data_IF_129560914003
#
_entry.id   IF_129560914003
#
_cell.length_a   1.000
_cell.length_b   1.000
_cell.length_c   1.000
_cell.angle_alpha   90.00
_cell.angle_beta   90.00
_cell.angle_gamma   90.00
#
_symmetry.space_group_name_H-M   'P 1'
#
loop_
_entity.id
_entity.type
_entity.pdbx_description
1 polymer ?
#
# COMPACT_ATOMS: atom_id res chain seq x y z
N UNK A 1 38.75 55.71 -64.62
CA UNK A 1 37.06 55.43 -64.53
C UNK A 1 37.24 54.52 -63.58
N UNK A 2 36.83 55.04 -62.28
CA UNK A 2 36.32 54.52 -60.71
C UNK A 2 34.98 53.61 -60.61
N UNK A 3 34.94 52.10 -60.77
CA UNK A 3 33.85 51.57 -60.30
C UNK A 3 34.06 50.66 -58.88
N UNK A 4 33.46 51.13 -57.89
CA UNK A 4 32.32 50.68 -56.51
C UNK A 4 33.14 49.58 -56.09
N UNK A 5 33.05 49.82 -55.09
CA UNK A 5 33.00 49.09 -53.74
C UNK A 5 31.72 48.39 -53.53
N UNK A 6 31.41 46.83 -53.01
CA UNK A 6 30.45 46.68 -52.47
C UNK A 6 30.76 45.00 -51.83
N UNK A 7 30.51 45.83 -49.80
CA UNK A 7 31.08 44.92 -49.46
C UNK A 7 30.30 43.82 -49.37
N UNK A 8 30.35 42.52 -49.03
CA UNK A 8 29.29 41.43 -48.26
C UNK A 8 30.14 40.73 -47.06
N UNK A 9 29.67 41.69 -45.58
CA UNK A 9 29.42 40.35 -44.69
C UNK A 9 28.58 39.37 -44.72
N UNK A 10 28.90 38.30 -43.79
CA UNK A 10 27.67 37.29 -42.91
C UNK A 10 28.09 36.22 -43.44
N UNK A 11 28.33 34.92 -42.89
CA UNK A 11 28.29 34.76 -41.06
C UNK A 11 28.45 33.41 -40.85
N UNK A 12 29.42 33.10 -40.05
CA UNK A 12 29.81 31.53 -39.68
C UNK A 12 29.09 31.16 -39.08
N UNK A 13 28.59 29.39 -39.65
CA UNK A 13 27.26 28.96 -38.70
C UNK A 13 28.18 27.70 -38.36
N UNK A 14 28.51 27.64 -37.18
CA UNK A 14 29.02 26.46 -36.25
C UNK A 14 28.03 26.18 -35.41
N UNK A 15 27.19 25.02 -35.93
CA UNK A 15 25.76 24.46 -35.31
C UNK A 15 26.87 23.54 -34.36
N UNK A 16 26.74 23.59 -33.30
CA UNK A 16 27.63 22.60 -32.23
C UNK A 16 26.70 21.14 -32.21
N UNK A 17 27.41 19.83 -32.42
CA UNK A 17 27.32 18.98 -31.47
C UNK A 17 26.94 18.73 -30.14
N UNK A 18 25.46 18.96 -29.31
CA UNK A 18 25.43 19.32 -28.22
C UNK A 18 24.86 17.50 -27.83
N UNK A 19 25.63 16.73 -27.57
CA UNK A 19 25.74 15.25 -27.38
C UNK A 19 24.81 15.68 -25.93
N UNK A 20 23.33 15.26 -26.04
CA UNK A 20 22.39 15.47 -24.85
C UNK A 20 23.14 13.85 -24.46
N UNK A 21 23.58 13.42 -23.25
CA UNK A 21 23.37 12.27 -22.39
C UNK A 21 22.14 12.23 -21.69
N UNK A 22 21.14 11.31 -22.30
CA UNK A 22 19.63 11.12 -21.92
C UNK A 22 20.06 10.14 -20.58
N UNK A 23 20.97 10.34 -19.23
CA UNK A 23 20.77 9.23 -18.39
C UNK A 23 19.01 8.87 -17.99
N UNK A 24 18.88 8.08 -18.47
CA UNK A 24 17.81 7.14 -18.11
C UNK A 24 18.27 5.76 -17.00
N UNK A 25 18.15 6.48 -15.84
CA UNK A 25 19.10 5.32 -14.96
C UNK A 25 18.69 6.20 -13.21
N UNK A 26 17.73 6.84 -13.12
CA UNK A 26 17.45 7.24 -11.59
C UNK A 26 17.00 5.45 -10.96
N UNK A 27 17.35 5.39 -10.03
CA UNK A 27 17.13 4.39 -9.85
C UNK A 27 15.84 5.22 -8.24
N UNK A 28 14.56 4.72 -8.16
CA UNK A 28 13.42 5.54 -7.54
C UNK A 28 14.30 5.40 -6.33
N UNK A 29 13.97 6.87 -5.61
CA UNK A 29 15.17 7.00 -4.41
C UNK A 29 13.60 5.86 -3.31
N UNK A 30 14.28 5.37 -2.01
CA UNK A 30 13.25 4.37 -1.79
C UNK A 30 12.15 5.25 -1.28
N UNK A 31 11.30 4.89 -0.97
CA UNK A 31 10.08 5.89 -0.69
C UNK A 31 10.26 5.09 1.14
N UNK A 32 10.68 6.51 2.00
CA UNK A 32 10.86 6.35 3.60
C UNK A 32 10.01 5.48 4.00
N UNK A 33 8.50 5.34 3.70
CA UNK A 33 7.44 5.25 4.32
C UNK A 33 6.23 5.01 3.16
N UNK A 34 5.98 4.03 3.48
CA UNK A 34 4.35 3.79 3.00
C UNK A 34 3.27 3.76 3.89
N UNK A 35 1.95 4.02 3.48
CA UNK A 35 0.55 4.11 3.87
C UNK A 35 -0.12 3.43 3.90
N UNK A 36 -1.33 3.08 4.28
CA UNK A 36 -2.34 1.81 4.44
C UNK A 36 -3.70 2.89 4.77
N UNK A 37 -4.17 2.93 4.52
CA UNK A 37 -5.44 4.03 4.72
C UNK A 37 -7.18 3.04 4.00
N UNK A 38 -7.96 2.94 5.72
CA UNK A 38 -9.09 2.75 4.94
C UNK A 38 -10.03 1.86 5.51
N UNK A 39 -11.04 2.02 5.64
CA UNK A 39 -12.18 1.12 6.45
C UNK A 39 -11.35 -0.44 6.44
N UNK A 40 -11.86 -1.08 7.91
CA UNK A 40 -11.40 -1.92 8.57
C UNK A 40 -12.13 -2.48 9.45
N UNK A 41 -12.42 -3.43 9.24
CA UNK A 41 -13.64 -4.64 10.49
C UNK A 41 -12.88 -5.92 11.00
N UNK A 42 -13.07 -5.73 12.25
CA UNK A 42 -12.48 -6.96 12.94
C UNK A 42 -13.52 -7.90 13.77
N UNK A 43 -13.42 -9.39 14.27
CA UNK A 43 -13.95 -10.14 14.66
C UNK A 43 -12.96 -10.37 15.75
N UNK A 44 -13.43 -10.66 17.16
CA UNK A 44 -12.78 -10.84 18.13
C UNK A 44 -13.76 -12.13 18.58
N UNK A 45 -12.81 -13.45 19.12
CA UNK A 45 -13.72 -14.23 19.72
C UNK A 45 -14.17 -14.04 21.17
N UNK A 46 -14.54 -14.22 21.79
CA UNK A 46 -14.57 -14.09 23.44
C UNK A 46 -13.36 -15.03 24.38
N UNK A 47 -12.85 -14.37 24.46
CA UNK A 47 -11.59 -15.07 25.54
C UNK A 47 -10.56 -14.56 24.60
N UNK A 48 -10.43 -13.58 23.51
CA UNK A 48 -9.32 -13.63 22.28
C UNK A 48 -9.23 -12.12 22.48
N UNK A 49 -7.36 -11.49 21.87
CA UNK A 49 -7.48 -10.84 21.62
C UNK A 49 -7.64 -10.10 20.37
N UNK A 50 -8.08 -8.63 20.51
CA UNK A 50 -7.97 -8.06 19.08
C UNK A 50 -6.72 -7.98 18.46
N UNK A 51 -6.18 -8.35 16.63
CA UNK A 51 -5.37 -9.06 16.57
C UNK A 51 -3.95 -7.53 16.57
N UNK A 52 -3.10 -8.49 17.22
CA UNK A 52 -1.73 -7.47 17.51
C UNK A 52 -2.02 -6.62 18.49
N UNK A 53 -2.59 -6.62 19.68
CA UNK A 53 -3.20 -6.03 20.85
C UNK A 53 -3.17 -6.67 22.02
N UNK A 54 -3.22 -6.48 23.14
CA UNK A 54 -3.45 -6.53 24.27
C UNK A 54 -5.14 -6.23 24.81
N UNK A 55 -5.75 -5.89 23.76
CA UNK A 55 -7.21 -5.29 24.26
C UNK A 55 -8.23 -6.52 24.11
N UNK A 56 -8.72 -7.31 24.90
CA UNK A 56 -9.49 -8.71 24.94
C UNK A 56 -10.88 -8.32 24.74
N UNK A 57 -11.51 -9.29 24.44
CA UNK A 57 -12.92 -9.49 24.88
C UNK A 57 -13.67 -10.74 25.44
N UNK A 58 -14.46 -10.83 26.41
CA UNK A 58 -14.73 -11.51 27.47
C UNK A 58 -16.28 -12.34 27.24
N UNK A 59 -17.22 -11.70 26.01
CA UNK A 59 -18.60 -11.75 26.23
C UNK A 59 -19.33 -11.08 26.65
N UNK A 60 -20.25 -11.15 26.77
CA UNK A 60 -21.89 -10.29 27.93
C UNK A 60 -21.06 -10.24 29.03
N UNK A 61 -21.11 -8.80 29.70
CA UNK A 61 -22.00 -8.82 31.11
C UNK A 61 -23.27 -8.71 31.15
N UNK A 62 -23.37 -9.04 33.10
CA UNK A 62 -24.74 -9.15 33.48
C UNK A 62 -25.76 -8.36 33.34
N UNK A 63 -25.38 -7.19 32.52
CA UNK A 63 -26.57 -6.10 32.05
C UNK A 63 -26.43 -6.26 30.58
N UNK A 64 -26.30 -7.11 30.07
CA UNK A 64 -26.06 -6.96 28.67
C UNK A 64 -24.83 -6.38 27.87
N UNK A 65 -23.96 -5.94 28.28
CA UNK A 65 -22.87 -4.71 27.69
C UNK A 65 -21.96 -6.09 27.39
N UNK A 66 -21.20 -5.55 26.31
CA UNK A 66 -20.06 -6.80 25.90
C UNK A 66 -18.65 -6.07 27.22
N UNK A 67 -18.08 -7.24 27.83
CA UNK A 67 -17.02 -6.65 28.61
C UNK A 67 -15.76 -7.40 28.08
N UNK A 68 -15.18 -6.28 27.94
CA UNK A 68 -13.45 -5.59 27.03
C UNK A 68 -12.51 -5.78 28.27
N UNK A 69 -11.13 -6.16 28.18
CA UNK A 69 -10.08 -5.41 28.96
C UNK A 69 -8.98 -4.98 27.83
N UNK A 70 -8.76 -3.72 28.66
CA UNK A 70 -7.72 -2.59 27.90
C UNK A 70 -6.61 -2.86 28.98
N UNK A 71 -5.16 -3.55 28.68
CA UNK A 71 -4.05 -3.45 29.52
C UNK A 71 -4.54 -4.02 30.75
N UNK A 72 -5.37 -5.14 31.41
CA UNK A 72 -5.86 -5.43 32.46
C UNK A 72 -6.78 -4.51 33.18
N UNK A 73 -7.49 -3.34 32.38
CA UNK A 73 -8.94 -2.16 33.10
C UNK A 73 -9.61 -2.97 32.17
N UNK A 74 -11.00 -3.89 32.96
CA UNK A 74 -12.06 -4.05 32.70
C UNK A 74 -13.02 -2.82 32.29
N UNK A 75 -13.60 -3.47 31.17
CA UNK A 75 -14.56 -2.55 30.38
C UNK A 75 -15.96 -3.04 29.96
N UNK A 76 -16.93 -1.93 30.30
CA UNK A 76 -18.71 -2.33 29.56
C UNK A 76 -18.35 -1.42 28.32
N UNK A 77 -19.02 -2.08 27.74
CA UNK A 77 -19.08 -1.13 26.13
C UNK A 77 -20.51 -1.82 25.15
N UNK A 78 -21.07 -0.62 24.88
CA UNK A 78 -22.85 -0.65 23.82
C UNK A 78 -22.15 -0.50 22.74
N UNK A 79 -23.44 -0.91 21.67
CA UNK A 79 -23.28 -0.81 20.62
C UNK A 79 -22.77 0.52 20.01
N UNK A 80 -22.04 1.14 19.12
CA UNK A 80 -21.66 1.84 18.44
C UNK A 80 -20.76 2.99 19.88
N UNK A 81 -20.09 2.07 21.06
CA UNK A 81 -19.17 2.90 21.54
C UNK A 81 -17.51 2.38 21.15
N UNK A 82 -16.74 3.74 21.13
CA UNK A 82 -15.72 3.44 20.49
C UNK A 82 -14.37 2.37 21.48
N UNK A 83 -13.86 1.89 20.27
CA UNK A 83 -12.63 1.06 20.86
C UNK A 83 -11.68 1.49 20.21
N UNK A 84 -10.51 2.20 20.37
CA UNK A 84 -9.23 3.08 19.78
C UNK A 84 -8.13 2.15 20.37
N UNK A 85 -7.64 2.18 19.59
CA UNK A 85 -6.02 1.73 19.99
C UNK A 85 -4.89 2.32 19.14
N UNK A 86 -3.72 2.61 19.02
CA UNK A 86 -2.51 2.83 18.69
C UNK A 86 -1.51 2.46 18.97
N UNK A 87 -0.75 2.02 18.12
CA UNK A 87 0.76 1.18 18.19
C UNK A 87 1.54 0.99 17.38
N UNK A 88 2.88 0.51 17.82
CA UNK A 88 3.42 -0.26 16.87
C UNK A 88 3.06 -1.95 17.45
N UNK A 89 2.46 -3.14 15.57
CA UNK A 89 2.58 -4.22 15.83
C UNK A 89 3.95 -5.02 16.02
N UNK A 90 4.91 -4.44 15.62
CA UNK A 90 6.33 -4.92 15.42
C UNK A 90 7.17 -3.63 15.24
N UNK A 91 8.24 -3.34 14.96
CA UNK A 91 9.50 -2.46 14.83
C UNK A 91 9.10 -2.62 13.25
N UNK A 92 9.04 -1.05 13.12
CA UNK A 92 9.21 -0.19 11.88
C UNK A 92 7.03 0.04 11.42
N UNK A 93 6.56 -0.11 12.09
CA UNK A 93 4.80 -0.10 11.96
C UNK A 93 4.54 0.83 13.48
N UNK A 94 3.88 1.76 12.28
CA UNK A 94 2.84 2.28 13.09
C UNK A 94 1.33 1.99 12.83
N UNK A 95 0.30 1.38 13.87
CA UNK A 95 -0.98 1.37 13.36
C UNK A 95 -2.49 2.36 14.33
N UNK A 96 -3.06 3.10 14.09
CA UNK A 96 -4.03 4.10 14.72
C UNK A 96 -5.38 2.99 14.28
N UNK A 97 -5.89 2.58 14.86
CA UNK A 97 -7.44 1.71 15.00
C UNK A 97 -8.24 2.83 15.62
N UNK A 98 -9.26 3.34 14.68
CA UNK A 98 -10.34 4.05 15.22
C UNK A 98 -11.86 3.12 15.09
N UNK A 99 -12.42 2.04 15.96
CA UNK A 99 -13.32 1.49 15.50
C UNK A 99 -14.64 1.46 16.79
N UNK A 100 -15.47 1.37 16.27
CA UNK A 100 -16.67 1.20 16.99
C UNK A 100 -17.10 0.10 17.24
N UNK A 101 -17.90 -0.85 18.46
CA UNK A 101 -18.68 -1.73 18.78
C UNK A 101 -20.13 -1.97 17.25
N UNK A 102 -19.64 -2.98 16.71
CA UNK A 102 -20.89 -3.19 15.58
C UNK A 102 -21.86 -4.17 16.27
N UNK A 103 -21.74 -5.32 16.83
CA UNK A 103 -22.44 -6.09 17.22
C UNK A 103 -21.88 -6.94 18.44
N UNK A 104 -22.09 -7.47 19.15
CA UNK A 104 -21.34 -8.84 19.89
C UNK A 104 -22.45 -9.86 21.08
N UNK A 105 -21.77 -10.89 21.26
CA UNK A 105 -22.63 -11.86 21.83
C UNK A 105 -21.84 -12.50 22.47
N UNK A 106 -22.09 -13.75 23.21
CA UNK A 106 -22.05 -14.34 23.87
C UNK A 106 -20.38 -14.97 23.70
N UNK A 107 -20.49 -15.26 22.38
CA UNK A 107 -18.67 -15.79 21.21
C UNK A 107 -18.22 -14.92 20.96
N UNK A 108 -18.72 -13.55 20.31
CA UNK A 108 -17.90 -12.43 19.69
C UNK A 108 -18.48 -11.60 19.70
N UNK A 109 -17.53 -10.24 19.46
CA UNK A 109 -17.97 -8.89 19.05
C UNK A 109 -17.10 -8.39 17.46
N UNK A 110 -17.65 -7.68 16.98
CA UNK A 110 -17.48 -7.30 15.59
C UNK A 110 -16.60 -6.05 15.62
N UNK A 111 -16.27 -5.37 15.50
CA UNK A 111 -15.79 -3.59 15.62
C UNK A 111 -15.58 -3.39 14.08
N UNK A 112 -16.19 -2.42 13.48
CA UNK A 112 -16.25 -1.75 12.37
C UNK A 112 -15.37 -0.08 12.53
N UNK A 113 -14.43 0.30 11.41
CA UNK A 113 -14.08 1.95 11.25
C UNK A 113 -12.79 2.14 10.59
N UNK A 114 -11.93 2.85 10.76
CA UNK A 114 -10.84 2.98 10.21
C UNK A 114 -9.48 2.41 10.44
N UNK A 115 -8.41 2.44 9.61
CA UNK A 115 -7.69 1.94 10.10
C UNK A 115 -6.30 3.41 9.22
N UNK A 116 -5.37 3.35 10.39
CA UNK A 116 -3.81 3.98 9.31
C UNK A 116 -3.07 3.42 9.28
N UNK A 117 -2.14 2.50 8.77
CA UNK A 117 -1.40 1.59 9.13
C UNK A 117 -0.10 2.43 8.28
N UNK A 118 1.13 2.34 9.20
CA UNK A 118 2.31 3.24 8.46
C UNK A 118 3.87 2.18 9.19
N UNK A 119 4.18 1.87 7.34
CA UNK A 119 5.63 1.05 7.62
C UNK A 119 6.71 2.03 7.09
N UNK A 120 7.56 2.35 8.09
CA UNK A 120 8.57 3.06 7.48
C UNK A 120 9.67 2.28 6.96
N UNK A 121 10.61 3.02 6.04
CA UNK A 121 11.69 2.56 5.16
C UNK A 121 11.26 1.26 4.91
N UNK A 122 10.39 1.03 3.85
CA UNK A 122 10.31 -0.41 3.43
C UNK A 122 11.20 -0.57 1.97
N UNK A 123 11.61 -1.57 1.77
CA UNK A 123 12.75 -2.66 1.52
C UNK A 123 11.61 -3.82 0.84
N UNK A 124 11.12 -3.97 -0.76
CA UNK A 124 10.03 -4.40 -1.11
C UNK A 124 10.82 -6.29 -1.54
N UNK A 125 10.60 -6.89 -0.95
CA UNK A 125 11.13 -8.62 -1.27
C UNK A 125 10.00 -9.54 -1.80
N UNK A 126 9.74 -9.65 -2.82
CA UNK A 126 9.10 -11.06 -3.17
C UNK A 126 9.19 -11.98 -2.26
N UNK A 127 8.50 -13.23 -1.87
CA UNK A 127 9.03 -14.10 -1.71
C UNK A 127 6.87 -14.80 -0.65
N UNK A 128 7.16 -15.64 -0.13
CA UNK A 128 6.11 -16.09 0.57
C UNK A 128 5.22 -15.76 1.41
N UNK A 129 3.95 -15.84 1.92
CA UNK A 129 3.31 -15.00 3.08
C UNK A 129 3.62 -16.23 4.15
N UNK A 130 3.93 -15.44 5.56
CA UNK A 130 3.98 -16.10 6.80
C UNK A 130 2.94 -16.87 6.82
N UNK A 131 3.17 -18.10 7.56
CA UNK A 131 2.54 -19.23 8.10
C UNK A 131 1.52 -18.39 9.10
N UNK A 132 2.63 -17.95 10.15
CA UNK A 132 2.55 -17.60 11.65
C UNK A 132 2.10 -15.88 11.43
N UNK A 133 0.70 -15.39 11.75
CA UNK A 133 0.75 -14.18 12.19
C UNK A 133 -0.10 -13.30 13.76
N UNK A 134 0.69 -12.08 13.82
CA UNK A 134 0.09 -11.77 14.95
C UNK A 134 -1.17 -10.84 14.59
N UNK A 135 -0.89 -10.15 13.58
CA UNK A 135 -2.11 -9.60 12.68
C UNK A 135 -2.14 -9.11 11.44
N UNK A 136 -3.40 -9.71 10.79
CA UNK A 136 -3.57 -9.10 9.03
C UNK A 136 -4.88 -7.88 9.01
N UNK A 137 -4.40 -7.39 8.15
CA UNK A 137 -5.63 -5.80 7.52
C UNK A 137 -5.53 -6.07 6.42
N UNK A 138 -6.73 -6.04 5.89
CA UNK A 138 -7.17 -6.29 4.16
C UNK A 138 -7.82 -4.87 4.24
N UNK A 139 -6.99 -3.80 3.50
CA UNK A 139 -7.08 -2.56 3.34
C UNK A 139 -7.58 -2.36 1.43
N UNK A 140 -8.75 -1.64 1.39
CA UNK A 140 -9.03 -0.91 -0.13
C UNK A 140 -8.11 0.05 -0.20
N UNK A 141 -7.33 -0.22 -1.68
CA UNK A 141 -6.70 0.61 -2.14
C UNK A 141 -6.39 0.82 -3.42
N UNK A 142 -6.19 2.02 -4.14
CA UNK A 142 -6.36 2.71 -6.07
C UNK A 142 -4.74 3.46 -5.63
N UNK A 143 -4.24 2.95 -6.52
CA UNK A 143 -3.06 3.20 -7.27
C UNK A 143 -2.95 3.94 -8.72
N UNK A 144 -2.15 5.43 -8.66
CA UNK A 144 -1.78 5.84 -10.01
C UNK A 144 -0.30 5.21 -10.23
N UNK A 145 0.21 4.65 -10.77
CA UNK A 145 1.72 4.02 -11.27
C UNK A 145 1.92 4.83 -12.67
N UNK A 146 2.72 6.19 -12.44
CA UNK A 146 3.22 6.39 -13.53
C UNK A 146 4.26 5.82 -14.20
N UNK A 147 4.47 6.13 -15.52
CA UNK A 147 5.62 5.29 -16.46
C UNK A 147 7.17 5.15 -15.60
N UNK A 148 7.73 4.46 -15.65
CA UNK A 148 8.80 3.90 -15.13
C UNK A 148 8.91 4.12 -13.53
N UNK A 149 7.53 4.02 -12.63
CA UNK A 149 7.00 4.02 -11.47
C UNK A 149 7.13 2.75 -11.44
N UNK A 150 7.09 2.03 -9.65
CA UNK A 150 6.37 1.03 -8.88
C UNK A 150 5.27 1.14 -8.22
N UNK A 151 4.55 -0.09 -8.40
CA UNK A 151 3.27 -0.40 -7.64
C UNK A 151 4.01 0.06 -6.27
N UNK A 152 3.43 0.74 -5.25
CA UNK A 152 3.79 1.18 -3.62
C UNK A 152 3.79 0.14 -2.85
N UNK A 153 4.91 -0.31 -2.53
CA UNK A 153 5.48 -1.68 -1.64
C UNK A 153 5.70 -2.98 -2.50
N UNK A 154 5.84 -2.38 -3.73
CA UNK A 154 6.76 -3.71 -4.03
C UNK A 154 7.57 -3.12 -5.71
N UNK A 155 8.31 -4.43 -5.80
CA UNK A 155 9.20 -4.00 -7.10
C UNK A 155 8.36 -4.19 -8.73
N UNK A 156 7.07 -4.12 -8.65
CA UNK A 156 6.17 -4.27 -9.91
C UNK A 156 6.23 -2.94 -10.54
N UNK A 157 6.81 -2.69 -11.48
CA UNK A 157 7.05 -1.19 -12.47
C UNK A 157 6.12 -0.97 -13.45
N UNK A 158 5.23 -0.08 -13.93
CA UNK A 158 4.54 0.23 -14.96
C UNK A 158 5.50 0.87 -16.12
N UNK A 159 5.62 0.33 -17.23
CA UNK A 159 5.96 0.49 -18.71
C UNK A 159 5.55 1.30 -19.50
N UNK A 160 4.40 1.24 -19.50
CA UNK A 160 3.60 1.99 -20.43
C UNK A 160 2.43 1.06 -21.43
N UNK A 161 1.35 1.76 -22.50
CA UNK A 161 0.80 0.73 -22.98
C UNK A 161 1.31 0.31 -24.42
N UNK A 162 1.06 -1.08 -24.40
CA UNK A 162 1.86 -1.75 -25.30
C UNK A 162 0.19 -2.33 -26.44
N UNK A 163 0.59 -2.47 -27.51
CA UNK A 163 -0.84 -3.57 -28.13
C UNK A 163 -0.58 -5.04 -27.56
N UNK A 164 -1.85 -5.14 -26.70
CA UNK A 164 -2.00 -6.02 -25.75
C UNK A 164 -2.42 -6.04 -24.30
N UNK A 165 -2.20 -4.98 -24.09
CA UNK A 165 -2.49 -3.96 -22.36
C UNK A 165 -1.57 -3.12 -22.17
N UNK A 166 -1.80 -3.05 -20.81
CA UNK A 166 -0.27 -2.11 -19.43
C UNK A 166 0.64 -3.48 -19.82
N UNK A 167 1.66 -2.81 -19.78
CA UNK A 167 3.09 -3.17 -19.34
C UNK A 167 3.42 -3.45 -18.29
N UNK A 168 4.11 -4.51 -17.48
CA UNK A 168 4.60 -3.81 -15.89
C UNK A 168 5.58 -5.04 -16.44
N UNK A 169 6.86 -4.45 -15.59
CA UNK A 169 8.00 -5.48 -15.50
C UNK A 169 7.62 -5.97 -14.16
N UNK A 170 9.05 -6.95 -13.53
CA UNK A 170 9.27 -8.04 -12.09
C UNK A 170 7.68 -8.60 -11.97
N UNK A 171 6.72 -8.61 -12.56
CA UNK A 171 5.80 -9.75 -12.73
C UNK A 171 6.56 -11.24 -12.58
N UNK A 172 5.98 -11.88 -11.47
CA UNK A 172 6.47 -13.62 -11.86
C UNK A 172 5.48 -14.30 -12.96
N UNK A 173 4.59 -14.30 -13.51
CA UNK A 173 3.88 -14.10 -14.74
C UNK A 173 3.94 -13.55 -16.24
N UNK A 174 2.95 -13.53 -17.20
CA UNK A 174 2.74 -12.74 -18.58
C UNK A 174 2.92 -11.72 -18.05
N UNK A 175 3.58 -10.39 -18.72
CA UNK A 175 3.71 -9.12 -18.36
C UNK A 175 2.70 -8.22 -18.85
N UNK A 176 1.56 -8.42 -19.64
CA UNK A 176 0.59 -7.83 -20.24
C UNK A 176 -0.65 -7.50 -19.65
N UNK A 177 -1.58 -7.10 -19.11
CA UNK A 177 -2.34 -6.73 -18.54
C UNK A 177 -3.56 -5.82 -19.31
N UNK A 178 -4.66 -6.49 -19.89
CA UNK A 178 -5.80 -5.51 -20.60
C UNK A 178 -6.63 -4.55 -19.06
N UNK A 179 -7.58 -4.09 -19.24
CA UNK A 179 -8.65 -3.60 -18.19
C UNK A 179 -9.14 -4.47 -17.62
N UNK A 180 -9.28 -5.15 -16.13
CA UNK A 180 -9.51 -5.49 -15.34
C UNK A 180 -9.26 -7.00 -15.13
N UNK A 181 -8.25 -6.88 -15.89
CA UNK A 181 -7.27 -8.39 -15.42
C UNK A 181 -5.96 -7.86 -14.37
N UNK A 182 -5.85 -9.05 -13.68
CA UNK A 182 -5.63 -9.05 -11.72
C UNK A 182 -3.71 -9.00 -12.47
N UNK A 183 -3.81 -8.11 -11.63
CA UNK A 183 -2.02 -7.64 -11.14
C UNK A 183 -2.02 -7.93 -9.44
N UNK A 184 -1.18 -9.25 -8.96
CA UNK A 184 -0.68 -9.67 -7.93
C UNK A 184 0.30 -9.69 -7.45
N UNK A 185 0.19 -9.04 -6.42
CA UNK A 185 2.16 -9.16 -6.02
C UNK A 185 2.28 -10.12 -4.37
N UNK A 186 3.23 -10.34 -3.70
CA UNK A 186 3.25 -10.79 -2.62
C UNK A 186 4.87 -11.31 -1.81
N UNK A 187 4.83 -10.54 -0.93
CA UNK A 187 6.32 -10.60 -0.38
C UNK A 187 6.46 -9.75 1.09
N UNK A 188 8.01 -9.28 1.11
CA UNK A 188 7.89 -8.35 2.25
C UNK A 188 8.17 -7.08 2.10
N UNK A 189 7.39 -6.27 3.35
CA UNK A 189 7.96 -4.68 2.66
C UNK A 189 9.05 -4.63 3.61
N UNK A 190 8.87 -4.88 4.97
CA UNK A 190 10.21 -5.22 6.05
C UNK A 190 10.28 -6.86 6.63
N UNK A 191 12.05 -6.86 7.39
CA UNK A 191 11.23 -7.92 8.33
C UNK A 191 9.96 -7.24 9.45
N UNK A 192 9.28 -8.95 9.51
CA UNK A 192 8.13 -9.12 10.18
C UNK A 192 7.17 -8.35 9.61
N UNK A 193 7.07 -7.64 8.56
CA UNK A 193 5.86 -7.18 7.79
C UNK A 193 5.65 -7.33 5.86
N UNK A 194 4.58 -8.33 6.13
CA UNK A 194 4.20 -9.05 5.02
C UNK A 194 3.11 -8.12 4.12
N UNK A 195 3.08 -8.13 2.68
CA UNK A 195 2.62 -7.53 1.93
C UNK A 195 1.76 -9.01 1.01
N UNK A 196 0.63 -8.68 0.65
CA UNK A 196 -0.31 -8.87 0.01
C UNK A 196 -1.19 -8.29 -0.83
N UNK A 197 -1.05 -8.01 -2.25
CA UNK A 197 -1.80 -7.19 -3.46
C UNK A 197 -2.31 -7.54 -4.21
N UNK A 198 -3.79 -7.75 -4.43
CA UNK A 198 -4.79 -8.28 -5.22
C UNK A 198 -5.23 -7.25 -6.11
N UNK A 199 -4.58 -6.59 -7.19
CA UNK A 199 -4.93 -5.48 -8.01
C UNK A 199 -5.79 -5.84 -9.07
N UNK A 200 -6.04 -5.01 -9.11
CA UNK A 200 -6.86 -5.17 -11.06
C UNK A 200 -6.42 -3.75 -11.55
N UNK A 201 -6.52 -3.76 -13.18
CA UNK A 201 -6.46 -2.58 -13.73
C UNK A 201 -7.37 -1.93 -13.65
N UNK A 202 -7.61 -1.02 -13.77
CA UNK A 202 -9.10 -0.08 -13.83
C UNK A 202 -8.85 0.71 -15.11
N UNK A 203 -7.84 1.04 -15.12
CA UNK A 203 -7.70 2.07 -16.61
C UNK A 203 -5.97 2.20 -17.07
N UNK A 204 -5.33 2.69 -17.82
CA UNK A 204 -3.96 2.67 -18.37
C UNK A 204 -3.80 3.46 -19.50
N UNK A 205 -2.42 3.94 -19.99
CA UNK A 205 -2.32 4.63 -21.10
C UNK A 205 -0.48 4.75 -21.35
N UNK A 206 -0.16 5.46 -21.98
CA UNK A 206 1.26 5.24 -22.26
C UNK A 206 1.94 5.78 -21.28
N UNK A 207 1.52 6.55 -19.91
CA UNK A 207 2.10 7.48 -19.51
C UNK A 207 1.74 6.79 -17.85
N UNK A 208 0.65 6.31 -17.83
CA UNK A 208 0.14 5.97 -16.18
C UNK A 208 -1.10 4.73 -16.25
N UNK A 209 -0.71 3.52 -15.05
CA UNK A 209 -1.83 2.68 -15.08
C UNK A 209 -2.66 3.18 -13.77
N UNK A 210 -3.83 2.93 -13.98
CA UNK A 210 -4.52 3.16 -12.25
C UNK A 210 -5.09 2.12 -11.90
N UNK A 211 -4.75 1.46 -10.56
CA UNK A 211 -5.02 -0.31 -10.17
C UNK A 211 -5.82 0.30 -9.34
N UNK A 212 -6.77 -1.03 -9.15
CA UNK A 212 -7.48 -0.90 -7.83
C UNK A 212 -7.52 -2.23 -7.07
N UNK A 213 -7.81 -2.30 -5.89
CA UNK A 213 -7.76 -3.40 -5.03
C UNK A 213 -7.46 -3.95 -3.64
N UNK A 214 -7.31 -4.60 -2.75
CA UNK A 214 -6.80 -4.54 -1.58
C UNK A 214 -5.34 -4.42 -1.33
N UNK A 215 -4.46 -4.16 -0.62
CA UNK A 215 -3.60 -4.51 0.25
C UNK A 215 -3.99 -5.56 1.25
N UNK A 216 -3.47 -6.56 2.03
CA UNK A 216 -3.12 -7.36 3.02
C UNK A 216 -2.18 -7.27 3.53
N UNK A 217 -1.85 -6.26 4.56
CA UNK A 217 -0.73 -6.13 5.71
C UNK A 217 -0.67 -7.40 6.41
N UNK A 218 0.19 -8.02 6.60
CA UNK A 218 -0.05 -8.97 7.63
C UNK A 218 1.91 -8.51 8.71
N UNK A 219 1.59 -9.22 9.89
CA UNK A 219 2.43 -9.09 11.22
C UNK A 219 3.20 -10.08 11.73
N UNK A 220 4.26 -10.40 11.79
CA UNK A 220 4.79 -12.09 12.28
C UNK A 220 5.30 -11.11 13.35
N UNK A 221 5.45 -12.45 14.53
CA UNK A 221 5.66 -12.46 15.56
C UNK A 221 7.11 -12.50 15.79
#
# INVERSE_FOLDING_TARGET
MPRKILFWIVLVGVLGASSACQVFGGNPTPTRQISYDGPVTLTIQAGQTMPGTTIAYYGKAPDGRALMDFNGVQALKATADSVNWTGALVLFSLVDLKLRVVAYDETGITLAGTIHLVVQEPNPTPGELPANRIGDFTIPVTYTVERGAFIPGTNVGYVGAKTGGAEFTNLDQFPYRERFDSVVWQGHLRERIALRLDLRVLDFNDDRAILGGAAQVIFEP
#
